data_IF_723889103518
#
_entry.id   IF_723889103518
#
_cell.length_a   1.000
_cell.length_b   1.000
_cell.length_c   1.000
_cell.angle_alpha   90.00
_cell.angle_beta   90.00
_cell.angle_gamma   90.00
#
_symmetry.space_group_name_H-M   'P 1'
#
loop_
_entity.id
_entity.type
_entity.pdbx_description
1 polymer ?
#
# COMPACT_ATOMS: atom_id res chain seq x y z
N UNK A 1 22.28 -47.15 -3.59
CA UNK A 1 20.97 -46.63 -2.68
C UNK A 1 21.16 -45.01 -2.54
N UNK A 2 21.35 -44.11 -3.54
CA UNK A 2 21.18 -42.72 -3.51
C UNK A 2 19.75 -42.70 -4.03
N UNK A 3 19.25 -43.16 -5.37
CA UNK A 3 17.73 -42.44 -6.10
C UNK A 3 16.45 -42.63 -5.00
N UNK A 4 16.69 -44.03 -3.87
CA UNK A 4 15.59 -44.03 -3.33
C UNK A 4 15.55 -42.88 -2.19
N UNK A 5 16.84 -42.52 -1.63
CA UNK A 5 16.50 -41.13 -1.05
C UNK A 5 16.38 -39.59 -1.51
N UNK A 6 16.82 -39.65 -2.86
CA UNK A 6 16.40 -38.41 -3.44
C UNK A 6 14.81 -38.43 -3.54
N UNK A 7 14.17 -39.57 -3.85
CA UNK A 7 12.67 -39.75 -4.47
C UNK A 7 12.63 -39.48 -3.29
N UNK A 8 12.42 -39.68 -1.78
CA UNK A 8 11.97 -38.89 -0.31
C UNK A 8 12.12 -37.75 -0.33
N UNK A 9 13.21 -37.35 -0.49
CA UNK A 9 13.81 -35.49 -0.36
C UNK A 9 12.74 -34.65 -1.33
N UNK A 10 12.53 -35.38 -2.60
CA UNK A 10 11.08 -34.76 -3.86
C UNK A 10 9.65 -35.01 -2.88
N UNK A 11 9.78 -36.16 -2.34
CA UNK A 11 8.20 -36.44 -1.74
C UNK A 11 7.87 -35.32 -0.50
N UNK A 12 8.89 -35.29 0.53
CA UNK A 12 8.97 -34.51 1.18
C UNK A 12 8.70 -33.04 1.07
N UNK A 13 9.17 -32.45 -0.62
CA UNK A 13 9.73 -30.92 -0.59
C UNK A 13 7.96 -30.45 -0.75
N UNK A 14 7.56 -31.78 -1.68
CA UNK A 14 5.70 -31.70 -2.56
C UNK A 14 5.06 -31.52 -1.79
N UNK A 15 4.66 -32.32 -0.65
CA UNK A 15 4.17 -32.36 0.60
C UNK A 15 4.16 -31.10 1.34
N UNK A 16 5.26 -30.45 1.49
CA UNK A 16 5.75 -29.21 2.19
C UNK A 16 5.15 -27.91 1.05
N UNK A 17 5.45 -27.81 -0.28
CA UNK A 17 4.52 -27.11 -1.12
C UNK A 17 2.70 -26.96 -1.20
N UNK A 18 2.61 -27.72 -0.60
CA UNK A 18 1.20 -27.99 -0.31
C UNK A 18 0.30 -27.53 0.85
N UNK A 19 1.26 -27.21 1.69
CA UNK A 19 0.90 -26.53 2.87
C UNK A 19 1.51 -25.50 3.03
N UNK A 20 1.27 -24.89 1.85
CA UNK A 20 1.52 -22.97 2.05
C UNK A 20 0.13 -22.67 2.31
N UNK A 21 -0.06 -21.92 3.47
CA UNK A 21 -1.94 -21.69 3.59
C UNK A 21 -0.97 -20.24 2.90
N UNK A 22 -1.98 -19.60 1.82
CA UNK A 22 -1.86 -18.89 1.08
C UNK A 22 -2.88 -17.93 2.29
N UNK A 23 -1.75 -17.13 2.86
CA UNK A 23 -2.25 -16.15 4.36
C UNK A 23 -3.33 -15.39 3.59
N UNK A 24 -4.23 -15.80 3.67
CA UNK A 24 -5.43 -14.88 3.08
C UNK A 24 -6.24 -14.50 4.17
N UNK A 25 -5.75 -13.15 4.81
CA UNK A 25 -6.86 -12.32 6.01
C UNK A 25 -7.95 -12.96 5.27
N UNK A 26 -9.12 -13.14 5.59
CA UNK A 26 -10.36 -13.13 5.26
C UNK A 26 -11.03 -12.31 6.13
N UNK A 27 -10.47 -10.92 5.80
CA UNK A 27 -11.53 -9.37 5.90
C UNK A 27 -11.98 -8.86 4.61
N UNK A 28 -13.00 -8.26 4.44
CA UNK A 28 -14.11 -7.55 4.09
C UNK A 28 -14.03 -6.37 4.34
N UNK A 29 -14.44 -5.87 2.84
CA UNK A 29 -14.71 -3.84 3.05
C UNK A 29 -15.34 -3.93 1.55
N UNK A 30 -16.76 -3.18 1.87
CA UNK A 30 -17.53 -2.66 0.54
C UNK A 30 -16.55 -1.65 -0.19
N UNK A 31 -15.81 -0.98 0.75
CA UNK A 31 -14.67 0.33 0.39
C UNK A 31 -13.59 0.34 -0.91
N UNK A 32 -13.55 -1.18 -1.30
CA UNK A 32 -12.69 -1.87 -2.25
C UNK A 32 -13.14 -2.26 -3.45
N UNK A 33 -12.67 -1.98 -4.50
CA UNK A 33 -11.38 -1.26 -4.81
C UNK A 33 -11.78 0.04 -4.88
N UNK A 34 -10.92 1.06 -4.65
CA UNK A 34 -11.60 2.30 -4.18
C UNK A 34 -10.62 2.95 -5.65
N UNK A 35 -11.38 3.34 -6.66
CA UNK A 35 -10.14 4.48 -7.17
C UNK A 35 -10.72 5.96 -6.67
N UNK A 36 -9.04 6.82 -6.56
CA UNK A 36 -9.47 7.95 -6.34
C UNK A 36 -8.49 8.72 -7.33
N UNK A 37 -9.43 9.30 -8.24
CA UNK A 37 -9.36 9.98 -9.12
C UNK A 37 -8.68 11.89 -8.85
N UNK A 38 -7.30 11.67 -8.73
CA UNK A 38 -7.13 13.08 -8.78
C UNK A 38 -6.95 14.11 -9.90
N UNK A 39 -8.04 15.40 -9.62
CA UNK A 39 -8.03 16.30 -10.38
C UNK A 39 -6.75 16.82 -10.97
N UNK A 40 -7.00 17.73 -12.22
CA UNK A 40 -5.92 18.37 -12.92
C UNK A 40 -5.61 19.38 -11.51
N UNK A 41 -4.57 19.56 -11.24
CA UNK A 41 -3.41 20.79 -10.53
C UNK A 41 -2.25 21.15 -10.86
N UNK A 42 -2.39 22.35 -10.81
CA UNK A 42 -1.13 23.49 -11.02
C UNK A 42 -0.59 23.22 -9.87
N UNK A 43 0.90 22.95 -10.05
CA UNK A 43 2.00 23.21 -9.20
C UNK A 43 2.93 24.28 -9.31
N UNK A 44 3.11 24.83 -8.01
CA UNK A 44 3.66 26.17 -7.52
C UNK A 44 4.61 25.85 -7.77
N UNK A 45 5.59 26.90 -8.60
CA UNK A 45 7.07 26.60 -8.77
C UNK A 45 8.00 27.05 -7.41
N UNK A 46 7.21 27.79 -6.25
CA UNK A 46 7.60 28.17 -5.28
C UNK A 46 7.82 27.19 -4.46
N UNK A 47 6.89 25.78 -4.64
CA UNK A 47 6.64 24.87 -3.94
C UNK A 47 8.13 24.07 -3.59
N UNK A 48 8.54 23.80 -1.87
CA UNK A 48 9.70 22.92 -2.22
C UNK A 48 9.49 21.44 -2.59
N UNK A 49 10.67 20.99 -3.08
CA UNK A 49 11.23 19.20 -3.18
C UNK A 49 10.35 19.07 -1.78
N UNK A 50 9.83 17.57 -1.84
CA UNK A 50 9.15 16.61 -0.77
C UNK A 50 7.83 17.17 -0.04
N UNK A 51 7.29 18.50 -0.49
CA UNK A 51 6.32 19.09 0.08
C UNK A 51 5.08 18.78 -1.06
N UNK A 52 3.78 18.39 -0.22
CA UNK A 52 2.42 17.88 -0.66
C UNK A 52 1.84 19.15 -1.35
N UNK A 53 1.75 18.84 -2.86
CA UNK A 53 0.91 19.91 -3.60
C UNK A 53 -0.49 20.20 -2.78
N UNK A 54 -0.83 21.33 -2.98
CA UNK A 54 -1.78 21.91 -1.92
C UNK A 54 -2.68 21.84 -3.01
N UNK A 55 -4.32 21.26 -2.62
CA UNK A 55 -5.27 20.48 -3.08
C UNK A 55 -5.32 19.50 -3.95
N UNK A 56 -4.00 18.81 -3.47
CA UNK A 56 -4.43 17.57 -3.90
C UNK A 56 -4.86 16.14 -2.74
N UNK A 57 -5.21 16.63 -1.72
CA UNK A 57 -5.26 16.10 -0.83
C UNK A 57 -6.27 14.99 -1.16
N UNK A 58 -6.68 13.79 -0.93
CA UNK A 58 -8.11 13.29 -1.00
C UNK A 58 -8.23 12.09 0.18
N UNK A 59 -8.96 12.15 0.76
CA UNK A 59 -9.44 11.63 2.02
C UNK A 59 -10.02 10.17 1.54
N UNK A 60 -10.10 9.40 2.02
CA UNK A 60 -10.94 8.63 1.61
C UNK A 60 -10.85 7.38 2.79
N UNK A 61 -12.45 7.24 3.86
CA UNK A 61 -12.67 6.19 4.63
C UNK A 61 -12.98 5.15 4.09
N UNK A 62 -12.15 4.11 4.75
CA UNK A 62 -12.47 2.46 4.83
C UNK A 62 -12.86 2.00 6.23
N UNK A 63 -13.66 0.98 5.77
CA UNK A 63 -14.27 0.53 6.67
C UNK A 63 -14.85 -1.30 6.74
N UNK A 64 -14.42 -2.16 7.79
CA UNK A 64 -14.57 -3.35 7.13
C UNK A 64 -14.75 -4.80 8.51
N UNK A 65 -14.71 -5.87 8.08
CA UNK A 65 -14.52 -6.80 9.15
C UNK A 65 -13.49 -7.89 8.88
N UNK A 66 -13.33 -8.57 9.42
CA UNK A 66 -12.48 -9.86 9.72
C UNK A 66 -13.59 -10.84 10.51
N UNK A 67 -12.97 -11.91 9.57
CA UNK A 67 -13.71 -13.17 10.03
C UNK A 67 -13.19 -14.15 11.24
N UNK A 68 -11.80 -13.97 11.64
CA UNK A 68 -11.41 -14.85 12.81
C UNK A 68 -10.20 -14.16 13.11
N UNK A 69 -10.48 -14.67 14.70
CA UNK A 69 -9.94 -14.14 15.86
C UNK A 69 -8.16 -13.39 15.43
N UNK A 70 -7.76 -14.95 15.07
CA UNK A 70 -5.98 -14.60 14.89
C UNK A 70 -5.79 -12.91 13.90
N UNK A 71 -6.87 -12.44 13.62
CA UNK A 71 -6.46 -11.05 12.82
C UNK A 71 -6.72 -9.67 13.94
N UNK A 72 -7.39 -10.26 15.32
CA UNK A 72 -7.47 -9.47 16.55
C UNK A 72 -5.66 -8.71 16.84
N UNK A 73 -6.12 -7.33 16.75
CA UNK A 73 -5.19 -6.34 16.79
C UNK A 73 -3.99 -6.16 15.66
N UNK A 74 -4.10 -6.84 14.67
CA UNK A 74 -2.72 -7.49 13.57
C UNK A 74 -3.01 -5.69 13.31
N UNK A 75 -1.59 -5.44 12.60
CA UNK A 75 -1.73 -4.14 11.48
C UNK A 75 -2.21 -4.71 10.28
N UNK A 76 -2.93 -3.01 9.32
CA UNK A 76 -3.26 -3.25 8.43
C UNK A 76 -2.63 -2.47 7.27
N UNK A 77 -1.58 -2.93 6.64
CA UNK A 77 -0.54 -2.75 5.65
C UNK A 77 -0.91 -2.21 4.37
N UNK A 78 -0.84 -1.13 3.72
CA UNK A 78 -0.88 -0.49 2.79
C UNK A 78 0.16 -0.59 1.38
N UNK A 79 -0.23 -1.26 0.04
CA UNK A 79 0.60 -1.65 -1.04
C UNK A 79 0.86 -0.89 -1.94
N UNK A 80 1.27 -0.20 -2.43
CA UNK A 80 1.76 0.59 -3.89
C UNK A 80 1.66 -0.35 -4.62
N UNK A 81 0.80 -0.07 -5.63
CA UNK A 81 0.70 -1.15 -7.18
C UNK A 81 1.13 -0.17 -8.32
N UNK A 82 1.23 0.94 -8.00
CA UNK A 82 1.42 1.52 -9.31
C UNK A 82 2.83 1.34 -9.97
N UNK A 83 3.33 2.23 -10.98
CA UNK A 83 4.33 2.04 -12.10
C UNK A 83 5.72 2.15 -11.03
N UNK A 84 5.73 2.46 -9.76
CA UNK A 84 6.92 3.75 -9.14
C UNK A 84 7.09 3.15 -7.85
N UNK A 85 8.52 2.66 -7.61
CA UNK A 85 9.22 2.90 -6.26
C UNK A 85 9.03 3.86 -5.31
N UNK A 86 9.54 3.47 -4.25
CA UNK A 86 10.01 4.40 -3.36
C UNK A 86 10.64 5.45 -3.90
N UNK A 87 10.64 6.77 -4.22
CA UNK A 87 11.92 7.81 -4.37
C UNK A 87 13.01 7.61 -3.12
N UNK A 88 14.43 7.56 -3.25
CA UNK A 88 15.13 7.79 -2.45
C UNK A 88 15.20 9.09 -1.93
N UNK A 89 15.54 9.57 -0.79
CA UNK A 89 15.43 10.90 -0.15
C UNK A 89 13.90 10.95 0.18
N UNK A 90 13.07 11.10 -0.35
CA UNK A 90 11.66 11.19 0.08
C UNK A 90 10.69 10.22 0.32
N UNK A 91 10.77 9.87 1.62
CA UNK A 91 10.22 8.86 2.95
C UNK A 91 8.42 8.95 2.66
N UNK A 92 7.97 7.58 1.96
CA UNK A 92 6.48 7.23 1.33
C UNK A 92 6.32 8.28 0.68
N UNK A 93 7.04 8.40 -0.34
CA UNK A 93 6.37 9.10 -2.16
C UNK A 93 7.17 8.30 -2.69
N UNK A 94 6.05 7.78 -3.56
CA UNK A 94 6.30 7.03 -4.46
C UNK A 94 6.65 7.29 -6.10
N UNK A 95 7.14 7.10 -6.92
CA UNK A 95 6.80 7.64 -8.31
C UNK A 95 5.51 7.41 -8.99
N UNK A 96 4.78 8.61 -9.87
CA UNK A 96 3.82 8.32 -10.49
C UNK A 96 3.92 8.58 -11.84
N UNK A 97 4.77 7.97 -12.47
CA UNK A 97 5.02 8.14 -13.78
C UNK A 97 5.49 10.07 -14.22
N UNK A 98 4.80 10.78 -13.62
CA UNK A 98 5.40 12.21 -13.58
C UNK A 98 6.25 12.80 -13.64
N UNK A 99 7.21 13.33 -14.43
CA UNK A 99 8.29 13.74 -13.93
C UNK A 99 8.19 14.91 -13.07
N UNK A 100 8.85 14.86 -11.84
CA UNK A 100 8.81 15.87 -10.66
C UNK A 100 7.43 15.63 -9.65
N UNK A 101 6.72 14.68 -10.31
CA UNK A 101 5.17 14.53 -9.11
C UNK A 101 5.83 13.05 -8.55
N UNK A 102 5.60 13.10 -7.61
CA UNK A 102 5.17 11.54 -6.88
C UNK A 102 4.13 11.51 -6.11
N UNK A 103 3.59 10.40 -5.45
CA UNK A 103 2.36 9.64 -4.65
C UNK A 103 2.85 9.34 -3.88
N UNK A 104 1.91 10.03 -2.69
CA UNK A 104 1.70 9.51 -1.50
C UNK A 104 0.59 9.05 -0.74
N UNK A 105 0.61 8.23 0.35
CA UNK A 105 -0.67 7.89 1.28
C UNK A 105 -0.20 8.15 2.46
N UNK A 106 -1.24 8.86 3.21
CA UNK A 106 -0.69 9.01 4.57
C UNK A 106 -2.17 8.44 5.71
N UNK A 107 -1.48 7.82 6.77
CA UNK A 107 -2.58 7.33 7.46
C UNK A 107 -2.82 8.73 8.59
N UNK A 108 -3.92 8.54 9.25
CA UNK A 108 -4.62 9.07 10.09
C UNK A 108 -3.51 9.96 11.38
N UNK A 109 -2.54 9.14 11.66
CA UNK A 109 -1.33 9.64 12.38
C UNK A 109 -0.80 11.11 11.47
N UNK A 110 -1.06 10.99 10.45
CA UNK A 110 -0.09 12.20 9.21
C UNK A 110 1.61 11.31 8.84
N UNK A 111 1.55 10.62 8.58
CA UNK A 111 2.28 9.85 8.39
C UNK A 111 2.37 9.08 7.12
N UNK A 112 3.24 9.49 6.36
CA UNK A 112 3.30 8.70 5.14
C UNK A 112 3.94 7.38 4.93
N UNK A 113 3.06 6.81 4.50
CA UNK A 113 3.16 5.13 3.92
C UNK A 113 4.52 4.85 3.28
N UNK A 114 5.48 4.32 4.55
CA UNK A 114 6.97 3.97 3.70
C UNK A 114 6.77 2.36 3.51
N UNK A 115 7.60 1.64 2.58
CA UNK A 115 7.61 0.35 2.38
C UNK A 115 6.82 -0.02 1.77
N UNK A 116 5.31 0.96 1.55
CA UNK A 116 4.87 -0.22 0.74
C UNK A 116 5.02 -0.75 -0.83
N UNK A 117 6.06 0.04 -1.65
CA UNK A 117 6.70 -0.40 -2.75
C UNK A 117 7.37 -1.67 -2.64
N UNK A 118 7.60 -2.49 -4.01
CA UNK A 118 7.99 -3.33 -3.97
C UNK A 118 7.08 -5.09 -4.02
N UNK A 119 7.66 -6.42 -4.92
CA UNK A 119 6.62 -7.17 -4.19
C UNK A 119 6.81 -8.04 -3.14
N UNK A 120 7.55 -7.32 -2.21
CA UNK A 120 7.48 -7.95 -0.80
C UNK A 120 6.34 -6.91 0.23
N UNK A 121 5.72 -5.37 -0.63
CA UNK A 121 5.11 -4.58 0.87
C UNK A 121 4.97 -5.10 2.05
N UNK A 122 5.93 -4.47 2.75
CA UNK A 122 5.94 -4.25 4.49
C UNK A 122 6.46 -2.50 4.69
N UNK A 123 4.70 -2.55 4.94
CA UNK A 123 4.55 -0.81 5.56
C UNK A 123 4.44 -0.94 6.79
N UNK A 124 5.12 -1.65 7.90
CA UNK A 124 4.30 -1.90 9.05
C UNK A 124 4.87 -1.12 9.90
N UNK A 125 5.93 -0.02 9.78
CA UNK A 125 6.41 1.14 10.18
C UNK A 125 5.32 1.83 10.52
N UNK A 126 4.40 2.34 9.23
CA UNK A 126 3.56 3.14 8.78
C UNK A 126 2.55 2.65 8.55
N UNK A 127 1.64 1.49 9.86
CA UNK A 127 0.27 1.12 9.11
C UNK A 127 -0.70 1.95 8.72
N UNK A 128 -1.65 1.59 7.85
CA UNK A 128 -2.67 2.47 7.73
C UNK A 128 -3.31 2.60 8.64
N UNK A 129 -3.87 1.07 9.23
CA UNK A 129 -4.76 0.89 11.30
C UNK A 129 -4.41 -0.45 11.70
N UNK A 130 -5.81 -0.51 12.31
CA UNK A 130 -5.71 -2.12 13.12
C UNK A 130 -6.88 -2.79 13.20
N UNK A 131 -6.61 -3.91 13.11
CA UNK A 131 -7.91 -4.48 13.65
C UNK A 131 -8.39 -4.32 14.97
N UNK A 132 -9.75 -4.59 15.07
CA UNK A 132 -10.15 -4.34 16.27
C UNK A 132 -10.12 -5.80 17.22
N UNK A 133 -9.32 -5.48 18.83
CA UNK A 133 -9.07 -6.29 19.62
C UNK A 133 -10.34 -6.85 20.60
N UNK A 134 -11.59 -6.24 20.17
CA UNK A 134 -12.53 -5.74 21.37
C UNK A 134 -14.05 -7.50 20.85
N UNK A 135 -13.44 -8.42 20.17
CA UNK A 135 -14.19 -9.42 19.82
C UNK A 135 -14.68 -9.37 18.44
N UNK A 136 -14.60 -8.41 17.84
CA UNK A 136 -15.18 -7.63 16.45
C UNK A 136 -14.71 -7.55 15.65
N UNK A 137 -13.64 -7.67 15.37
CA UNK A 137 -12.79 -7.83 14.52
C UNK A 137 -12.56 -6.65 13.30
N UNK A 138 -13.43 -5.63 13.79
CA UNK A 138 -13.58 -4.61 12.71
C UNK A 138 -12.53 -3.63 12.75
N UNK A 139 -12.52 -2.45 11.26
CA UNK A 139 -11.39 -1.70 11.31
C UNK A 139 -11.90 -0.59 10.46
N UNK A 140 -11.86 0.47 10.98
CA UNK A 140 -12.19 2.27 10.82
C UNK A 140 -10.87 2.96 10.40
N UNK A 141 -10.96 3.44 9.24
CA UNK A 141 -9.91 4.24 9.34
C UNK A 141 -9.63 5.11 8.00
N UNK A 142 -9.25 6.67 8.31
CA UNK A 142 -8.91 7.44 7.33
C UNK A 142 -7.48 7.15 6.32
N UNK A 143 -7.78 7.46 5.43
CA UNK A 143 -6.37 7.18 4.77
C UNK A 143 -6.37 8.77 3.64
N UNK A 144 -5.19 9.36 3.58
CA UNK A 144 -5.46 10.69 2.68
C UNK A 144 -4.24 10.28 1.75
N UNK A 145 -5.04 10.49 0.45
CA UNK A 145 -3.99 10.31 -0.88
C UNK A 145 -3.63 11.84 -1.29
N UNK A 146 -2.20 11.75 -1.71
CA UNK A 146 -1.61 13.04 -1.71
C UNK A 146 -0.44 12.92 -2.73
N UNK A 147 -0.43 14.52 -3.93
CA UNK A 147 0.79 14.48 -4.25
C UNK A 147 1.73 14.94 -4.23
N UNK A 148 2.85 14.41 -4.65
CA UNK A 148 4.23 15.37 -3.73
C UNK A 148 4.95 15.92 -4.65
N UNK A 149 5.91 17.61 -4.74
CA UNK A 149 6.52 17.79 -5.50
C UNK A 149 7.81 17.03 -5.47
N UNK A 150 8.23 16.22 -6.60
CA UNK A 150 9.81 15.25 -6.24
C UNK A 150 11.02 16.15 -7.00
N UNK A 151 10.79 17.19 -8.04
CA UNK A 151 12.09 17.55 -8.48
C UNK A 151 11.51 19.31 -8.42
N UNK A 152 12.80 19.98 -8.87
CA UNK A 152 12.70 21.49 -9.04
C UNK A 152 12.08 21.75 -10.52
N UNK A 153 12.31 20.49 -11.35
CA UNK A 153 11.74 20.67 -12.81
C UNK A 153 10.19 19.83 -12.67
N UNK A 154 9.10 20.67 -12.70
CA UNK A 154 8.02 19.37 -12.64
C UNK A 154 7.64 20.12 -14.50
N UNK A 155 7.88 18.73 -15.15
CA UNK A 155 6.87 18.95 -16.63
C UNK A 155 5.42 18.40 -16.56
N UNK A 156 4.47 19.29 -17.40
CA UNK A 156 2.92 18.87 -17.75
C UNK A 156 2.75 17.43 -17.97
N UNK A 157 1.89 16.69 -17.50
CA UNK A 157 1.69 15.75 -17.88
C UNK A 157 0.22 14.72 -17.09
N UNK A 158 -0.25 13.90 -17.72
CA UNK A 158 -1.27 13.37 -16.97
C UNK A 158 -0.37 12.15 -16.20
N UNK A 159 -0.81 11.70 -14.72
CA UNK A 159 -0.89 10.63 -14.11
C UNK A 159 -1.18 9.46 -15.78
N UNK A 160 -0.47 8.74 -15.89
CA UNK A 160 -1.15 7.98 -16.99
C UNK A 160 -2.59 7.36 -17.04
N UNK A 161 -2.74 7.70 -18.09
CA UNK A 161 -4.54 6.64 -17.68
C UNK A 161 -4.28 5.35 -17.72
N UNK A 162 -3.14 4.64 -17.46
CA UNK A 162 -3.27 3.36 -16.64
C UNK A 162 -2.98 3.10 -15.36
N UNK A 163 -2.43 4.80 -14.77
CA UNK A 163 -1.73 4.59 -13.44
C UNK A 163 -2.43 5.46 -12.48
N UNK A 164 -3.52 5.14 -12.57
CA UNK A 164 -4.29 6.14 -11.22
C UNK A 164 -3.89 5.09 -10.27
N UNK A 165 -3.44 5.57 -8.99
CA UNK A 165 -2.36 4.88 -7.84
C UNK A 165 -3.00 4.29 -7.36
N UNK A 166 -3.01 2.69 -7.69
CA UNK A 166 -4.27 2.00 -7.10
C UNK A 166 -3.08 1.26 -5.76
N UNK A 167 -3.64 1.60 -4.77
CA UNK A 167 -3.25 1.32 -3.07
C UNK A 167 -4.46 0.09 -2.70
N UNK A 168 -3.84 -0.80 -2.29
CA UNK A 168 -4.56 -2.08 -2.09
C UNK A 168 -3.98 -2.26 -0.74
N UNK A 169 -4.82 -2.63 0.07
CA UNK A 169 -4.18 -3.02 1.80
C UNK A 169 -4.86 -4.02 1.66
N UNK A 170 -3.71 -5.16 2.54
CA UNK A 170 -3.75 -6.22 3.11
C UNK A 170 -3.74 -6.38 5.01
N UNK A 171 -4.14 -7.16 5.55
CA UNK A 171 -3.89 -7.55 6.77
C UNK A 171 -3.30 -8.78 6.85
N UNK A 172 -2.16 -8.24 7.69
CA UNK A 172 -1.01 -8.85 7.74
C UNK A 172 -1.34 -10.35 8.33
N UNK A 173 -0.78 -11.33 7.80
CA UNK A 173 -0.50 -13.22 8.41
C UNK A 173 0.48 -13.13 9.04
#
# INVERSE_FOLDING_TARGET
MQILKHCFFLLALGTAALFMPHAKAACTTPDMPKMIDVASVSIPTTLAVGSTIPGTEQTVHVAGNCDHSYESGMEIISCYYGSGAEIPGLTGVYDSGVPGVGVALMNDKGQRISGGGKTACDSRSTPIGYVSNDGKMSFDFNVTLQLVKTSETVKSGNAESGANPVWYWRIRQ
#
